data_IF_526304691833
#
_entry.id   IF_526304691833
#
_cell.length_a   1.000
_cell.length_b   1.000
_cell.length_c   1.000
_cell.angle_alpha   90.00
_cell.angle_beta   90.00
_cell.angle_gamma   90.00
#
_symmetry.space_group_name_H-M   'P 1'
#
loop_
_entity.id
_entity.type
_entity.pdbx_description
1 polymer ?
#
# COMPACT_ATOMS: atom_id res chain seq x y z
N UNK A 1 -23.12 23.68 -3.15
CA UNK A 1 -23.51 25.12 -3.25
C UNK A 1 -22.48 25.25 -3.00
N UNK A 2 -21.82 24.77 -1.37
CA UNK A 2 -20.40 25.48 -0.58
C UNK A 2 -19.02 25.27 -1.78
N UNK A 3 -19.39 24.19 -2.08
CA UNK A 3 -17.42 24.06 -2.91
C UNK A 3 -17.72 24.45 -4.34
N UNK A 4 -18.53 25.15 -4.86
CA UNK A 4 -18.74 26.08 -6.10
C UNK A 4 -18.35 27.25 -5.15
N UNK A 5 -18.57 27.91 -4.38
CA UNK A 5 -18.46 29.03 -3.72
C UNK A 5 -17.20 29.34 -3.16
N UNK A 6 -16.56 27.90 -2.56
CA UNK A 6 -15.38 28.21 -2.02
C UNK A 6 -15.59 28.71 -0.51
N UNK A 7 -17.12 28.56 -0.11
CA UNK A 7 -17.54 29.06 1.31
C UNK A 7 -17.41 27.95 2.05
N UNK A 8 -16.22 27.48 3.10
CA UNK A 8 -15.77 26.88 3.92
C UNK A 8 -16.48 27.00 5.55
N UNK A 9 -17.32 28.49 5.77
CA UNK A 9 -18.14 28.35 6.89
C UNK A 9 -18.95 27.75 6.41
N UNK A 10 -19.92 27.96 5.61
CA UNK A 10 -21.11 27.60 4.98
C UNK A 10 -21.14 25.80 5.07
N UNK A 11 -20.00 25.46 4.42
CA UNK A 11 -19.82 23.89 4.46
C UNK A 11 -19.55 22.86 5.82
N UNK A 12 -18.87 23.85 6.77
CA UNK A 12 -18.38 23.61 7.97
C UNK A 12 -20.29 23.31 9.20
N UNK A 13 -20.61 24.61 8.71
CA UNK A 13 -22.37 24.80 9.63
C UNK A 13 -23.45 23.71 8.83
N UNK A 14 -23.35 23.91 7.61
CA UNK A 14 -23.92 22.52 7.39
C UNK A 14 -23.66 21.16 7.27
N UNK A 15 -22.42 20.46 7.90
CA UNK A 15 -21.86 19.39 8.54
C UNK A 15 -22.52 19.36 9.99
N UNK A 16 -22.08 20.20 10.88
CA UNK A 16 -22.88 20.15 12.36
C UNK A 16 -24.17 20.23 12.19
N UNK A 17 -24.84 20.77 11.28
CA UNK A 17 -26.31 20.60 11.07
C UNK A 17 -26.88 19.21 10.80
N UNK A 18 -26.35 18.23 10.06
CA UNK A 18 -26.64 17.77 9.49
C UNK A 18 -25.82 15.95 10.31
N UNK A 19 -25.18 16.53 11.33
CA UNK A 19 -24.59 15.29 12.37
C UNK A 19 -25.72 15.42 13.34
N UNK A 20 -26.21 17.19 13.91
CA UNK A 20 -26.94 17.29 14.94
C UNK A 20 -28.42 16.68 14.34
N UNK A 21 -29.00 16.60 13.08
CA UNK A 21 -29.82 16.26 12.70
C UNK A 21 -29.99 14.18 12.26
N UNK A 22 -28.59 13.72 12.49
CA UNK A 22 -28.54 12.55 12.41
C UNK A 22 -28.43 12.15 10.89
N UNK A 23 -28.28 13.23 10.40
CA UNK A 23 -28.15 12.59 8.56
C UNK A 23 -27.69 12.27 8.21
N UNK A 24 -27.51 11.23 7.93
CA UNK A 24 -26.17 10.42 6.86
C UNK A 24 -25.55 10.64 5.89
N UNK A 25 -24.18 11.10 6.00
CA UNK A 25 -23.63 12.17 5.12
C UNK A 25 -22.75 10.94 4.10
N UNK A 26 -22.89 10.81 3.08
CA UNK A 26 -22.26 9.79 1.93
C UNK A 26 -20.77 10.38 1.72
N UNK A 27 -19.43 9.39 1.03
CA UNK A 27 -18.01 9.38 0.50
C UNK A 27 -17.97 11.08 0.46
N UNK A 28 -19.42 11.66 -0.55
CA UNK A 28 -18.60 12.45 -1.49
C UNK A 28 -19.12 13.39 -0.56
N UNK A 29 -19.85 13.86 0.26
CA UNK A 29 -19.64 14.95 1.35
C UNK A 29 -18.54 15.21 1.82
N UNK A 30 -18.07 14.40 2.26
CA UNK A 30 -16.56 14.34 3.16
C UNK A 30 -15.42 14.15 2.38
N UNK A 31 -15.25 14.28 0.95
CA UNK A 31 -14.47 14.53 0.35
C UNK A 31 -14.54 16.28 -0.26
N UNK A 32 -15.87 16.61 -0.32
CA UNK A 32 -16.01 18.03 -0.83
C UNK A 32 -15.75 18.83 0.85
N UNK A 33 -16.40 18.51 1.66
CA UNK A 33 -16.08 19.39 2.97
C UNK A 33 -14.13 19.06 3.57
N UNK A 34 -13.59 18.06 3.54
CA UNK A 34 -11.74 18.06 3.30
C UNK A 34 -11.32 19.10 1.88
N UNK A 35 -11.98 18.94 0.92
CA UNK A 35 -11.35 19.71 -0.08
C UNK A 35 -11.68 21.19 -0.05
N UNK A 36 -12.64 22.03 0.74
CA UNK A 36 -13.01 23.51 1.09
C UNK A 36 -11.95 23.80 2.15
N UNK A 37 -11.87 23.14 3.03
CA UNK A 37 -11.19 23.05 4.06
C UNK A 37 -9.39 23.23 4.09
N UNK A 38 -9.00 22.35 3.07
CA UNK A 38 -7.86 22.50 2.74
C UNK A 38 -7.80 23.33 1.84
N UNK A 39 -8.58 23.64 1.10
CA UNK A 39 -8.41 25.20 -0.10
C UNK A 39 -8.17 26.32 0.82
N UNK A 40 -8.68 26.79 2.06
CA UNK A 40 -9.40 27.64 2.51
C UNK A 40 -8.11 27.75 3.71
N UNK A 41 -7.00 26.21 4.04
CA UNK A 41 -6.23 26.83 4.65
C UNK A 41 -4.89 26.70 3.85
N UNK A 42 -5.11 27.24 2.88
CA UNK A 42 -3.63 27.74 2.15
C UNK A 42 -3.80 29.18 1.40
N UNK A 43 -5.16 29.98 1.58
CA UNK A 43 -5.36 31.36 1.43
C UNK A 43 -6.02 31.37 -0.49
N UNK A 44 -6.03 30.17 -1.08
CA UNK A 44 -6.39 30.03 -2.32
C UNK A 44 -7.66 29.12 -2.27
N UNK A 45 -9.04 29.56 -2.20
CA UNK A 45 -10.33 29.33 -2.72
C UNK A 45 -10.73 29.83 -3.89
N UNK A 46 -10.20 28.81 -5.14
CA UNK A 46 -10.72 28.13 -6.17
C UNK A 46 -12.11 27.51 -6.35
N UNK A 47 -13.08 28.20 -7.24
CA UNK A 47 -14.49 27.70 -7.52
C UNK A 47 -14.05 25.72 -7.89
N UNK A 48 -14.91 25.19 -7.44
CA UNK A 48 -15.20 23.80 -8.44
C UNK A 48 -15.64 23.66 -10.04
N UNK A 49 -14.74 23.52 -10.96
CA UNK A 49 -15.23 23.93 -12.42
C UNK A 49 -16.15 22.87 -12.49
N UNK A 50 -17.44 23.15 -13.12
CA UNK A 50 -18.24 22.32 -13.29
C UNK A 50 -18.08 21.45 -14.52
N UNK A 51 -17.72 20.04 -14.25
CA UNK A 51 -18.25 19.13 -15.52
C UNK A 51 -18.64 17.83 -15.03
N UNK A 52 -19.73 17.10 -15.16
CA UNK A 52 -20.46 15.67 -14.81
C UNK A 52 -19.33 14.98 -15.75
N UNK A 53 -19.11 13.78 -15.24
CA UNK A 53 -17.72 12.73 -15.44
C UNK A 53 -16.63 12.67 -14.52
N UNK A 54 -16.76 11.32 -13.74
CA UNK A 54 -15.89 10.91 -13.10
C UNK A 54 -14.41 11.29 -13.57
N UNK A 55 -13.39 12.23 -13.50
CA UNK A 55 -11.84 12.36 -14.14
C UNK A 55 -11.22 13.18 -13.07
N UNK A 56 -10.20 11.70 -12.70
CA UNK A 56 -9.08 11.93 -12.36
C UNK A 56 -8.66 13.43 -11.95
N UNK A 57 -7.87 13.95 -10.53
CA UNK A 57 -7.33 15.38 -10.88
C UNK A 57 -6.06 15.28 -10.99
N UNK A 58 -5.89 14.73 -12.31
CA UNK A 58 -4.54 15.01 -12.92
C UNK A 58 -4.35 16.35 -13.49
N UNK A 59 -5.28 17.24 -14.09
CA UNK A 59 -5.27 18.53 -14.79
C UNK A 59 -5.11 19.80 -14.07
N UNK A 60 -4.55 19.82 -13.32
CA UNK A 60 -3.64 21.49 -13.12
C UNK A 60 -2.45 21.55 -12.56
N UNK A 61 -1.09 21.15 -13.18
CA UNK A 61 0.00 21.30 -13.16
C UNK A 61 -0.04 21.48 -14.86
N UNK A 62 -0.35 22.46 -15.46
CA UNK A 62 0.37 23.07 -16.34
C UNK A 62 -0.44 24.35 -16.81
N UNK A 63 -0.34 25.44 -16.30
CA UNK A 63 -0.49 26.92 -17.33
C UNK A 63 0.18 28.23 -16.38
N UNK A 64 1.63 28.14 -17.35
CA UNK A 64 2.30 29.71 -16.65
C UNK A 64 1.46 30.81 -17.30
N UNK A 65 0.56 31.20 -16.30
CA UNK A 65 0.19 32.69 -16.97
C UNK A 65 0.37 34.16 -16.34
N UNK A 66 1.08 34.87 -16.11
CA UNK A 66 1.58 36.00 -15.59
C UNK A 66 0.07 36.78 -14.69
N UNK A 67 0.24 37.20 -13.86
CA UNK A 67 -1.06 37.91 -13.50
C UNK A 67 -1.27 39.17 -14.05
N UNK A 68 -2.58 39.38 -14.86
CA UNK A 68 -2.82 41.10 -15.27
C UNK A 68 -3.95 41.46 -14.06
N UNK A 69 -3.26 42.46 -13.71
CA UNK A 69 -4.09 43.58 -12.69
C UNK A 69 -6.11 43.60 -13.05
N UNK A 70 -6.21 43.37 -12.03
CA UNK A 70 -7.48 43.92 -12.03
C UNK A 70 -8.80 42.85 -12.36
N UNK A 71 -8.59 42.10 -10.57
CA UNK A 71 -9.93 41.68 -10.02
C UNK A 71 -9.67 41.72 -8.55
N UNK A 72 -10.42 42.75 -7.72
CA UNK A 72 -10.36 43.23 -6.11
C UNK A 72 -10.33 41.68 -5.63
N UNK A 73 -9.33 41.72 -5.13
CA UNK A 73 -9.32 40.82 -3.98
C UNK A 73 -9.75 40.88 -2.61
N UNK A 74 -10.90 41.01 -2.23
CA UNK A 74 -11.46 41.00 -0.85
C UNK A 74 -10.37 40.53 -0.01
N UNK A 75 -9.92 41.01 0.72
CA UNK A 75 -8.28 40.87 1.77
C UNK A 75 -9.11 39.99 3.26
N UNK A 76 -9.66 38.86 3.02
CA UNK A 76 -10.10 38.08 4.64
C UNK A 76 -8.70 37.94 5.13
N UNK A 77 -8.60 38.88 6.10
CA UNK A 77 -8.02 38.68 7.48
C UNK A 77 -8.62 37.88 8.12
N UNK A 78 -8.17 36.64 8.39
CA UNK A 78 -8.98 35.81 9.18
C UNK A 78 -7.84 36.32 10.24
N UNK A 79 -9.15 36.96 11.61
CA UNK A 79 -9.03 37.01 12.71
C UNK A 79 -8.92 35.89 14.42
N UNK A 80 -7.78 36.50 14.43
CA UNK A 80 -6.94 34.89 15.02
C UNK A 80 -7.57 34.07 15.95
N UNK A 81 -8.78 34.12 16.24
CA UNK A 81 -9.47 33.53 16.74
C UNK A 81 -10.78 32.39 16.63
N UNK A 82 -10.73 31.76 15.81
CA UNK A 82 -11.39 30.82 15.43
C UNK A 82 -10.57 29.74 15.72
N UNK A 83 -10.82 28.48 16.78
CA UNK A 83 -10.90 27.20 17.18
C UNK A 83 -11.66 26.63 16.15
N UNK A 84 -10.41 25.83 15.19
CA UNK A 84 -11.38 25.24 14.24
C UNK A 84 -11.44 23.92 15.55
N UNK A 85 -12.42 23.29 15.28
CA UNK A 85 -13.04 22.15 16.32
C UNK A 85 -12.12 21.46 16.07
N UNK A 86 -12.12 21.14 17.70
CA UNK A 86 -11.30 19.70 17.91
C UNK A 86 -11.77 18.45 17.35
N UNK A 87 -12.81 18.48 16.62
CA UNK A 87 -13.94 17.87 15.93
C UNK A 87 -14.17 16.65 14.62
N UNK A 88 -12.68 17.25 13.73
CA UNK A 88 -12.33 16.48 12.57
C UNK A 88 -12.19 15.01 12.97
N UNK A 89 -12.21 14.60 14.38
CA UNK A 89 -11.79 13.17 14.26
C UNK A 89 -12.37 12.46 14.05
N UNK A 90 -11.88 12.07 12.95
CA UNK A 90 -12.32 11.07 12.14
C UNK A 90 -11.66 9.43 12.81
N UNK A 91 -12.38 8.82 13.84
CA UNK A 91 -11.45 7.65 14.25
C UNK A 91 -11.99 6.74 13.46
N UNK A 92 -10.89 5.62 13.83
CA UNK A 92 -11.28 4.18 13.00
C UNK A 92 -12.74 3.39 13.73
N UNK A 93 -13.16 3.93 14.67
CA UNK A 93 -14.58 3.64 14.57
C UNK A 93 -15.46 4.57 14.34
N UNK A 94 -15.28 5.70 13.47
CA UNK A 94 -16.25 6.35 12.99
C UNK A 94 -16.14 5.66 11.22
N UNK A 95 -15.08 5.43 10.50
CA UNK A 95 -14.99 4.89 9.84
C UNK A 95 -15.41 3.49 9.38
N UNK A 96 -15.78 2.80 10.29
CA UNK A 96 -16.28 1.73 10.97
C UNK A 96 -17.63 1.32 10.56
N UNK A 97 -18.15 2.64 11.50
CA UNK A 97 -19.67 3.05 11.49
C UNK A 97 -20.60 3.32 10.10
N UNK A 98 -19.56 4.18 9.32
CA UNK A 98 -20.05 4.60 7.79
C UNK A 98 -19.51 3.81 6.70
N UNK A 99 -18.64 3.15 6.47
CA UNK A 99 -18.43 2.33 5.44
C UNK A 99 -17.36 3.12 4.81
N UNK A 100 -17.09 4.28 4.95
CA UNK A 100 -16.18 5.49 4.49
C UNK A 100 -14.69 5.32 4.66
N UNK A 101 -13.68 4.95 4.08
CA UNK A 101 -12.22 5.40 4.38
C UNK A 101 -11.76 6.23 3.42
N UNK A 102 -10.80 7.44 4.21
CA UNK A 102 -10.19 8.20 2.78
C UNK A 102 -9.42 7.52 2.20
N UNK A 103 -8.47 8.17 0.96
CA UNK A 103 -7.95 8.28 0.19
C UNK A 103 -7.00 9.12 0.52
N UNK A 104 -5.81 8.69 -0.51
CA UNK A 104 -4.48 9.01 -0.44
C UNK A 104 -4.67 10.93 -0.53
N UNK A 105 -6.01 10.97 -1.76
CA UNK A 105 -5.79 12.77 -1.85
C UNK A 105 -6.71 13.30 -0.71
N UNK A 106 -7.76 12.73 -0.07
CA UNK A 106 -8.04 13.04 1.09
C UNK A 106 -7.48 13.35 2.54
N UNK A 107 -6.23 12.23 2.80
CA UNK A 107 -5.32 12.22 3.57
C UNK A 107 -4.38 13.38 3.27
N UNK A 108 -3.79 13.71 2.27
CA UNK A 108 -2.98 14.83 1.43
C UNK A 108 -3.75 15.98 2.02
N UNK A 109 -4.97 16.64 1.53
CA UNK A 109 -5.67 17.26 2.18
C UNK A 109 -5.79 17.39 3.90
N UNK A 110 -6.03 16.55 4.23
CA UNK A 110 -6.16 16.84 5.75
C UNK A 110 -5.08 17.49 6.33
N UNK A 111 -3.65 16.57 5.98
CA UNK A 111 -2.40 16.75 6.31
C UNK A 111 -1.93 18.38 6.01
N UNK A 112 -2.70 19.22 4.71
CA UNK A 112 -2.37 20.43 4.36
C UNK A 112 -2.89 21.33 5.46
N UNK A 113 -4.09 21.37 5.96
CA UNK A 113 -5.06 21.96 7.24
C UNK A 113 -3.98 21.69 8.66
N UNK A 114 -3.77 20.48 8.74
CA UNK A 114 -3.49 19.99 10.24
C UNK A 114 -2.09 20.67 9.84
N UNK A 115 -1.11 21.07 9.05
CA UNK A 115 0.18 21.81 9.43
C UNK A 115 -0.36 23.17 9.37
N UNK A 116 -1.51 24.22 8.92
CA UNK A 116 -1.99 25.32 9.35
C UNK A 116 -2.30 25.54 10.41
N UNK A 117 -3.06 24.86 11.11
CA UNK A 117 -3.33 24.34 12.53
C UNK A 117 -2.05 24.26 13.55
N UNK A 118 -1.34 23.83 12.93
CA UNK A 118 0.11 23.18 13.72
C UNK A 118 -0.68 22.16 15.07
N UNK A 119 -1.45 21.19 14.29
CA UNK A 119 -1.81 20.25 15.03
C UNK A 119 -0.83 18.88 15.24
N UNK A 120 0.32 18.71 15.51
CA UNK A 120 1.45 17.42 15.67
C UNK A 120 0.47 16.44 15.39
N UNK A 121 -0.68 16.00 16.83
CA UNK A 121 -0.99 14.83 16.92
C UNK A 121 -1.57 14.77 15.96
N UNK A 122 -2.71 15.00 15.07
CA UNK A 122 -3.19 14.45 13.80
C UNK A 122 -2.27 15.10 12.69
N UNK A 123 -1.00 15.05 12.61
CA UNK A 123 -0.42 14.48 11.52
C UNK A 123 0.37 13.26 11.70
N UNK A 124 0.82 12.99 13.06
CA UNK A 124 0.91 11.77 13.54
C UNK A 124 0.04 10.67 13.00
N UNK A 125 -1.14 10.52 13.26
CA UNK A 125 -2.72 10.38 12.91
C UNK A 125 -2.28 10.02 11.28
N UNK A 126 -2.35 11.10 10.53
CA UNK A 126 -2.08 11.58 9.26
C UNK A 126 -1.35 10.41 8.07
N UNK A 127 0.10 10.41 9.37
CA UNK A 127 1.32 9.31 8.49
C UNK A 127 0.68 7.54 9.27
N UNK A 128 -0.10 7.40 10.32
CA UNK A 128 -0.01 6.05 10.43
C UNK A 128 -0.98 5.65 9.01
N UNK A 129 -2.35 6.69 8.80
CA UNK A 129 -3.30 6.02 8.07
C UNK A 129 -2.58 6.12 6.66
N UNK A 130 -1.92 6.91 6.02
CA UNK A 130 -1.00 6.58 5.14
C UNK A 130 0.07 5.11 4.89
N UNK A 131 -0.17 5.10 6.25
CA UNK A 131 1.00 3.40 6.35
C UNK A 131 0.19 2.81 5.51
N UNK A 132 -1.04 2.74 6.17
CA UNK A 132 -2.00 1.57 6.26
C UNK A 132 -2.68 1.63 4.60
N UNK A 133 -3.30 2.45 4.14
CA UNK A 133 -3.77 2.70 3.14
C UNK A 133 -3.33 2.63 1.47
N UNK A 134 -2.15 3.39 1.58
CA UNK A 134 -1.36 3.47 0.54
C UNK A 134 -0.02 3.06 0.66
N UNK A 135 1.01 2.57 1.41
CA UNK A 135 1.91 2.42 2.14
C UNK A 135 2.83 2.92 1.73
N UNK A 136 3.22 3.43 0.03
CA UNK A 136 3.76 3.80 -0.71
C UNK A 136 3.26 5.39 -1.08
N UNK A 137 3.82 6.71 -0.93
CA UNK A 137 2.72 7.78 -1.05
C UNK A 137 3.50 8.49 -2.83
N UNK A 138 1.85 9.28 -3.02
CA UNK A 138 2.51 10.06 -4.34
C UNK A 138 3.83 10.99 -4.37
N UNK A 139 4.52 11.57 -5.35
CA UNK A 139 5.26 12.27 -5.52
C UNK A 139 5.26 13.59 -4.45
N UNK A 140 3.38 13.83 -4.91
CA UNK A 140 2.98 15.01 -4.20
C UNK A 140 2.63 15.15 -2.87
N UNK A 141 2.23 14.08 -2.23
CA UNK A 141 1.94 13.66 -0.66
C UNK A 141 3.82 13.45 -0.47
N UNK A 142 4.36 12.70 -0.56
CA UNK A 142 5.70 12.89 -0.57
C UNK A 142 6.20 14.39 -0.36
N UNK A 143 6.22 15.12 -1.20
CA UNK A 143 7.16 16.51 -1.16
C UNK A 143 6.30 17.04 0.22
N UNK A 144 4.95 17.18 0.15
CA UNK A 144 4.35 17.80 1.46
C UNK A 144 4.59 16.84 2.89
N UNK A 145 4.90 15.98 2.59
CA UNK A 145 5.56 15.36 4.30
C UNK A 145 6.90 15.92 4.59
N UNK A 146 7.94 16.31 3.50
CA UNK A 146 9.12 16.63 3.45
C UNK A 146 8.84 17.71 4.12
N UNK A 147 8.08 18.66 3.32
CA UNK A 147 8.04 19.99 4.09
C UNK A 147 7.78 20.54 4.98
N UNK A 148 6.54 19.39 5.37
CA UNK A 148 6.19 18.98 6.71
C UNK A 148 7.39 18.85 8.23
N UNK A 149 7.75 18.19 8.16
CA UNK A 149 9.22 17.51 8.74
C UNK A 149 10.18 19.05 8.92
N UNK A 150 10.69 19.57 7.76
CA UNK A 150 11.24 20.76 7.16
C UNK A 150 10.72 22.38 8.44
N UNK A 151 9.52 22.16 8.56
CA UNK A 151 8.56 23.11 9.28
C UNK A 151 9.17 23.35 10.30
N UNK A 152 9.61 24.75 11.49
CA UNK A 152 9.63 24.99 12.43
C UNK A 152 8.61 24.42 13.79
N UNK A 153 7.59 24.22 13.71
CA UNK A 153 6.65 23.47 14.37
C UNK A 153 6.81 22.31 14.83
N UNK A 154 7.53 21.50 13.31
CA UNK A 154 7.58 20.25 13.21
C UNK A 154 8.87 19.92 14.80
N UNK A 155 9.89 20.53 14.96
CA UNK A 155 10.75 20.85 15.87
C UNK A 155 10.57 21.11 17.58
N UNK A 156 9.71 21.31 17.05
CA UNK A 156 8.36 21.66 18.93
C UNK A 156 8.35 20.68 19.57
N UNK A 157 7.74 19.31 18.76
CA UNK A 157 6.81 18.49 19.18
C UNK A 157 8.06 17.12 19.40
N UNK A 158 8.10 16.52 20.23
CA UNK A 158 8.29 14.65 20.63
C UNK A 158 8.92 14.96 22.13
N UNK A 159 8.90 13.95 22.30
CA UNK A 159 9.65 13.80 24.16
C UNK A 159 10.94 13.52 23.89
N UNK A 160 11.70 14.38 24.68
CA UNK A 160 13.27 14.09 25.00
C UNK A 160 13.98 12.15 25.49
N UNK A 161 12.87 12.14 26.73
CA UNK A 161 13.12 10.21 26.72
C UNK A 161 12.02 9.88 27.25
N UNK A 162 12.26 8.58 26.46
CA UNK A 162 10.91 7.43 26.45
C UNK A 162 12.21 6.15 27.21
N UNK A 163 11.00 5.15 27.73
CA UNK A 163 11.34 4.03 27.59
C UNK A 163 11.54 3.09 26.62
N UNK A 164 12.42 3.17 26.68
CA UNK A 164 12.89 2.22 25.07
C UNK A 164 12.22 0.83 25.07
N UNK A 165 12.14 0.17 26.08
CA UNK A 165 11.47 -1.39 26.05
C UNK A 165 9.83 -1.10 25.87
N UNK A 166 9.27 -0.19 26.30
CA UNK A 166 7.92 -0.10 26.08
C UNK A 166 7.37 0.29 24.62
N UNK A 167 8.91 0.84 23.78
CA UNK A 167 8.50 1.32 22.42
C UNK A 167 8.73 -0.18 21.72
N UNK A 168 10.05 -0.99 21.79
CA UNK A 168 9.78 -2.27 21.16
C UNK A 168 8.99 -3.16 21.39
N UNK A 169 8.49 -3.29 22.91
CA UNK A 169 7.03 -4.01 23.16
C UNK A 169 6.12 -3.56 21.72
N UNK A 170 5.73 -1.96 21.81
CA UNK A 170 5.13 -1.53 20.80
C UNK A 170 4.97 -2.05 19.45
N UNK A 171 6.07 -2.06 19.38
CA UNK A 171 6.68 -2.06 17.96
C UNK A 171 6.27 -3.78 17.22
N UNK A 172 6.70 -4.65 18.34
CA UNK A 172 6.57 -6.01 17.91
C UNK A 172 5.22 -6.22 18.06
N UNK A 173 4.46 -5.88 19.19
CA UNK A 173 2.50 -6.16 18.78
C UNK A 173 2.08 -5.32 17.81
N UNK A 174 2.60 -4.38 17.44
CA UNK A 174 2.14 -3.52 16.15
C UNK A 174 2.39 -4.81 14.75
N UNK A 175 3.24 -5.99 14.44
CA UNK A 175 3.97 -6.66 13.76
C UNK A 175 4.90 -6.11 13.38
N UNK A 176 5.76 -4.83 13.61
CA UNK A 176 6.97 -4.62 13.02
C UNK A 176 7.07 -3.49 12.24
N UNK A 177 8.25 -2.76 12.29
CA UNK A 177 7.63 -1.18 11.58
C UNK A 177 6.92 -0.21 11.58
N UNK A 178 6.60 0.09 12.96
CA UNK A 178 6.07 0.86 13.75
C UNK A 178 5.52 0.77 15.36
N UNK A 179 5.49 1.83 15.78
CA UNK A 179 5.30 1.99 17.67
C UNK A 179 3.93 2.39 17.63
N UNK A 180 3.91 3.81 16.95
CA UNK A 180 2.52 4.01 17.68
C UNK A 180 2.35 5.08 18.80
N UNK A 181 3.28 5.21 19.92
CA UNK A 181 3.46 6.08 20.78
C UNK A 181 3.76 7.05 20.70
N UNK A 182 3.48 7.76 19.68
CA UNK A 182 3.39 9.41 19.59
C UNK A 182 5.21 9.85 19.12
N UNK A 183 5.33 11.17 19.31
CA UNK A 183 6.54 11.72 18.38
C UNK A 183 7.69 11.51 19.42
N UNK A 184 9.03 10.99 19.43
CA UNK A 184 10.39 10.54 19.41
C UNK A 184 11.15 11.44 19.12
N UNK A 185 11.88 12.18 20.32
CA UNK A 185 12.73 13.42 19.96
C UNK A 185 12.36 14.41 20.35
N UNK A 186 12.74 15.36 19.94
CA UNK A 186 12.71 16.76 20.13
C UNK A 186 13.70 17.67 19.49
N UNK A 187 13.23 18.56 18.53
CA UNK A 187 14.61 18.92 17.94
C UNK A 187 14.29 19.70 16.05
N UNK A 188 15.20 20.34 15.45
CA UNK A 188 15.14 20.22 14.05
C UNK A 188 15.43 19.11 13.67
N UNK A 189 14.39 18.54 12.16
CA UNK A 189 15.01 17.29 11.55
C UNK A 189 15.26 17.47 10.89
N UNK A 190 16.41 16.26 10.59
CA UNK A 190 17.35 16.22 9.21
C UNK A 190 16.13 15.61 8.23
N UNK A 191 15.66 16.34 7.14
CA UNK A 191 15.11 15.44 6.34
C UNK A 191 15.68 15.58 4.78
N UNK A 192 16.22 14.30 4.37
CA UNK A 192 17.02 13.57 3.42
C UNK A 192 16.25 12.98 2.78
N UNK A 193 16.50 13.13 1.18
CA UNK A 193 16.37 12.40 0.02
C UNK A 193 16.71 10.89 0.07
N UNK A 194 16.66 9.48 -0.12
CA UNK A 194 17.56 8.37 0.33
C UNK A 194 17.23 7.18 -0.62
N UNK A 195 18.44 6.50 -0.19
CA UNK A 195 17.89 4.86 -1.15
C UNK A 195 18.54 3.82 0.32
N UNK A 196 17.52 2.58 -0.04
CA UNK A 196 17.99 2.04 0.76
C UNK A 196 19.06 0.74 0.20
N UNK A 197 19.77 0.42 0.89
CA UNK A 197 20.73 -0.45 0.23
C UNK A 197 20.03 -1.91 -0.09
N UNK A 198 21.05 -3.15 -0.49
CA UNK A 198 20.54 -4.38 -0.78
C UNK A 198 20.12 -5.39 0.88
N UNK A 199 21.25 -4.51 1.66
CA UNK A 199 20.93 -5.31 2.97
C UNK A 199 19.69 -4.93 3.88
N UNK A 200 19.02 -3.72 3.20
CA UNK A 200 17.50 -2.79 3.48
C UNK A 200 17.95 -1.90 4.75
N UNK A 201 19.04 -1.36 4.76
CA UNK A 201 19.89 -0.77 5.41
C UNK A 201 19.36 0.86 4.90
N UNK A 202 19.28 2.01 5.57
CA UNK A 202 19.16 3.78 5.13
C UNK A 202 20.71 3.87 5.03
N UNK A 203 20.84 3.90 3.53
CA UNK A 203 21.69 5.24 3.52
C UNK A 203 22.42 6.19 3.69
N UNK A 204 21.31 6.47 4.27
CA UNK A 204 21.46 8.17 5.05
C UNK A 204 21.77 8.19 7.05
N UNK A 205 21.04 7.34 7.63
CA UNK A 205 20.89 6.87 8.55
C UNK A 205 21.31 5.85 9.36
N UNK A 206 21.89 4.76 8.12
CA UNK A 206 22.21 3.38 8.68
C UNK A 206 21.07 2.90 9.60
N UNK A 207 19.70 3.01 9.64
CA UNK A 207 18.84 2.67 10.30
C UNK A 207 18.66 1.20 9.45
N UNK A 208 17.89 0.01 9.78
CA UNK A 208 17.59 -1.24 9.58
C UNK A 208 16.26 -1.07 9.38
N UNK A 209 15.43 -0.99 7.97
CA UNK A 209 14.27 -1.02 7.70
C UNK A 209 13.89 -2.35 7.96
N UNK A 210 12.00 -2.98 8.72
CA UNK A 210 12.10 -3.91 9.07
C UNK A 210 11.05 -4.45 7.94
N UNK A 211 11.62 -6.08 7.77
CA UNK A 211 10.89 -6.88 6.74
C UNK A 211 9.56 -7.10 7.47
N UNK A 212 8.41 -6.50 7.57
CA UNK A 212 7.00 -7.18 7.82
C UNK A 212 6.45 -7.76 7.57
N UNK A 213 6.00 -9.41 8.43
CA UNK A 213 5.49 -10.56 8.26
C UNK A 213 4.14 -10.49 7.71
N UNK A 214 3.75 -10.97 6.51
CA UNK A 214 2.17 -11.30 6.49
C UNK A 214 1.86 -12.35 7.70
N UNK A 215 0.83 -11.71 7.91
CA UNK A 215 -0.29 -12.51 9.14
C UNK A 215 -0.67 -13.96 8.84
N UNK A 216 0.20 -14.63 9.35
CA UNK A 216 -0.17 -16.23 9.59
C UNK A 216 -1.73 -16.51 8.63
N UNK A 217 -2.85 -15.85 9.63
CA UNK A 217 -3.92 -16.08 9.66
C UNK A 217 -4.62 -15.68 7.88
N UNK A 218 -4.06 -14.25 7.38
CA UNK A 218 -4.59 -13.57 7.19
C UNK A 218 -4.04 -14.40 5.42
N UNK A 219 -3.02 -15.12 6.06
CA UNK A 219 -2.21 -15.61 4.75
C UNK A 219 -3.03 -16.83 4.18
N UNK A 220 -3.14 -17.47 5.36
CA UNK A 220 -4.47 -18.66 5.51
C UNK A 220 -5.89 -18.34 5.12
N UNK A 221 -6.62 -17.09 5.53
CA UNK A 221 -7.78 -16.79 4.94
C UNK A 221 -7.59 -16.90 3.46
N UNK A 222 -6.55 -16.28 3.28
CA UNK A 222 -6.40 -15.76 1.49
C UNK A 222 -5.82 -17.24 0.56
N UNK A 223 -5.46 -17.96 1.16
CA UNK A 223 -5.06 -19.09 0.22
C UNK A 223 -6.77 -20.00 0.33
N UNK A 224 -7.52 -19.62 1.06
CA UNK A 224 -8.61 -20.44 1.54
C UNK A 224 -9.91 -19.47 -0.05
N UNK A 225 -9.53 -18.41 0.08
CA UNK A 225 -9.89 -17.26 -0.84
C UNK A 225 -9.67 -17.57 -2.19
N UNK A 226 -8.37 -18.02 -2.35
CA UNK A 226 -7.68 -18.44 -3.34
C UNK A 226 -8.65 -19.78 -4.35
N UNK A 227 -8.53 -20.62 -3.19
CA UNK A 227 -9.10 -22.06 -3.46
C UNK A 227 -10.38 -21.65 -4.04
N UNK A 228 -11.17 -20.95 -3.37
CA UNK A 228 -12.46 -21.35 -3.49
C UNK A 228 -13.05 -20.07 -4.93
N UNK A 229 -12.00 -19.87 -5.24
CA UNK A 229 -12.09 -18.81 -6.33
C UNK A 229 -11.71 -19.91 -7.82
N UNK A 230 -10.68 -20.63 -7.51
CA UNK A 230 -10.10 -21.52 -8.50
C UNK A 230 -11.28 -22.72 -8.64
N UNK A 231 -12.27 -22.85 -7.57
CA UNK A 231 -12.98 -24.02 -7.64
C UNK A 231 -14.46 -23.93 -7.92
N UNK A 232 -14.70 -22.72 -8.26
CA UNK A 232 -15.64 -21.89 -8.81
C UNK A 232 -15.39 -21.57 -10.31
N UNK A 233 -14.69 -21.93 -10.84
CA UNK A 233 -14.15 -21.15 -12.21
C UNK A 233 -13.60 -22.25 -13.23
N UNK A 234 -12.34 -23.09 -12.61
CA UNK A 234 -11.65 -24.48 -12.84
C UNK A 234 -13.20 -25.53 -13.32
N UNK A 235 -13.16 -26.19 -14.36
CA UNK A 235 -13.43 -27.28 -14.53
C UNK A 235 -13.40 -28.98 -14.09
N UNK A 236 -14.83 -28.80 -13.19
CA UNK A 236 -14.88 -30.20 -12.63
C UNK A 236 -13.81 -30.35 -11.71
N UNK A 237 -13.49 -31.36 -11.56
CA UNK A 237 -12.59 -31.85 -10.09
C UNK A 237 -11.04 -31.52 -10.19
N UNK A 238 -10.69 -30.92 -11.38
CA UNK A 238 -9.20 -30.42 -11.47
C UNK A 238 -8.15 -29.27 -10.59
N UNK A 239 -9.05 -28.34 -9.70
CA UNK A 239 -8.19 -27.76 -9.39
C UNK A 239 -8.11 -28.31 -7.25
N UNK A 240 -9.42 -29.16 -7.22
CA UNK A 240 -9.16 -30.33 -6.12
C UNK A 240 -8.54 -31.64 -6.35
N UNK A 241 -8.15 -31.68 -7.25
CA UNK A 241 -7.03 -33.22 -7.55
C UNK A 241 -5.87 -32.29 -7.13
N UNK A 242 -5.18 -31.24 -7.75
CA UNK A 242 -4.34 -30.42 -7.51
C UNK A 242 -3.89 -30.11 -6.12
N UNK A 243 -5.06 -29.74 -5.14
CA UNK A 243 -4.71 -29.89 -3.89
C UNK A 243 -4.61 -31.09 -2.98
N UNK A 244 -5.16 -31.86 -3.08
CA UNK A 244 -4.81 -32.86 -3.01
C UNK A 244 -3.52 -33.72 -3.28
N UNK A 245 -2.69 -33.77 -4.31
CA UNK A 245 -1.84 -33.63 -5.12
C UNK A 245 -0.44 -33.03 -4.22
N UNK A 246 -0.84 -31.39 -3.99
CA UNK A 246 -0.31 -30.49 -3.01
C UNK A 246 0.22 -30.96 -2.04
N UNK A 247 -1.09 -31.33 -0.89
CA UNK A 247 -0.81 -32.12 0.11
C UNK A 247 0.66 -33.13 0.45
N UNK A 248 0.19 -34.22 -0.57
CA UNK A 248 1.32 -35.26 -0.72
C UNK A 248 2.74 -35.02 -0.91
N UNK A 249 2.74 -33.96 -2.07
CA UNK A 249 4.13 -33.31 -2.35
C UNK A 249 4.70 -32.60 -1.35
N UNK A 250 3.89 -31.65 -0.52
CA UNK A 250 4.27 -30.62 0.52
C UNK A 250 4.47 -31.70 1.98
N UNK A 251 4.08 -32.93 2.16
CA UNK A 251 4.89 -33.56 2.77
C UNK A 251 5.42 -34.60 2.60
N UNK A 252 6.15 -34.60 1.50
CA UNK A 252 7.54 -35.78 1.45
C UNK A 252 8.77 -34.58 0.89
N UNK A 253 8.13 -33.68 0.81
CA UNK A 253 9.51 -32.58 0.11
C UNK A 253 9.70 -31.57 1.57
N UNK A 254 8.62 -31.26 2.56
CA UNK A 254 9.38 -30.88 3.71
C UNK A 254 10.23 -32.10 4.53
N UNK A 255 10.05 -32.95 4.03
CA UNK A 255 10.41 -34.39 4.93
C UNK A 255 11.95 -34.55 5.20
N UNK A 256 12.33 -34.42 3.44
CA UNK A 256 13.34 -34.95 3.06
C UNK A 256 14.78 -34.02 2.15
N UNK A 257 14.83 -33.18 2.38
CA UNK A 257 15.85 -32.32 1.70
C UNK A 257 16.07 -31.20 2.50
N UNK A 258 17.68 -31.09 3.12
CA UNK A 258 18.22 -30.17 3.65
C UNK A 258 18.42 -28.86 2.88
N UNK A 259 18.91 -29.10 0.95
CA UNK A 259 19.89 -28.25 0.90
C UNK A 259 19.93 -27.80 -0.81
N UNK A 260 18.82 -28.75 -1.43
CA UNK A 260 18.80 -28.99 -2.54
C UNK A 260 17.30 -28.64 -3.46
N UNK A 261 16.45 -28.04 -3.10
CA UNK A 261 14.55 -27.75 -3.03
C UNK A 261 15.05 -27.78 -5.12
N UNK A 262 14.01 -28.91 -5.92
CA UNK A 262 13.70 -28.51 -6.94
C UNK A 262 12.39 -27.21 -6.62
N UNK A 263 12.35 -26.52 -7.56
CA UNK A 263 11.60 -25.62 -7.93
C UNK A 263 10.10 -26.12 -7.80
N UNK A 264 8.83 -26.02 -7.82
CA UNK A 264 7.66 -26.42 -8.32
C UNK A 264 7.41 -26.35 -9.70
N UNK A 265 7.32 -26.37 -10.88
CA UNK A 265 6.77 -26.11 -11.87
C UNK A 265 5.86 -26.31 -12.43
N UNK A 266 4.63 -25.19 -12.54
CA UNK A 266 3.69 -25.52 -13.08
C UNK A 266 3.67 -25.04 -14.50
N UNK A 267 2.76 -26.48 -15.54
CA UNK A 267 3.42 -25.96 -16.96
C UNK A 267 1.96 -26.35 -17.30
N UNK A 268 1.25 -25.47 -18.45
CA UNK A 268 -0.17 -25.90 -18.87
C UNK A 268 0.68 -27.11 -20.27
N UNK A 269 -0.49 -28.40 -20.12
CA UNK A 269 -0.34 -29.45 -20.30
C UNK A 269 -0.11 -29.51 -21.90
N UNK A 270 -0.78 -28.54 -22.91
CA UNK A 270 -0.73 -27.98 -24.19
C UNK A 270 1.26 -28.25 -24.63
N UNK A 271 2.01 -27.34 -23.67
CA UNK A 271 3.32 -26.67 -23.77
C UNK A 271 4.32 -28.08 -23.45
N UNK A 272 3.50 -29.33 -22.72
CA UNK A 272 4.29 -30.77 -22.34
C UNK A 272 4.15 -31.76 -23.51
N UNK A 273 3.34 -30.93 -24.66
CA UNK A 273 2.60 -32.40 -25.49
C UNK A 273 2.99 -31.40 -27.08
N UNK A 274 3.93 -30.55 -27.64
CA UNK A 274 3.89 -29.69 -28.62
C UNK A 274 5.19 -29.90 -28.85
N UNK A 275 5.55 -29.69 -30.20
CA UNK A 275 6.33 -30.92 -31.49
C UNK A 275 7.96 -29.92 -30.97
N UNK A 276 8.05 -28.89 -30.22
CA UNK A 276 8.94 -28.90 -29.61
C UNK A 276 9.94 -29.64 -28.31
N UNK A 277 9.04 -30.37 -27.74
CA UNK A 277 9.12 -31.48 -26.58
C UNK A 277 9.37 -32.55 -27.23
N UNK A 278 9.56 -32.81 -28.68
CA UNK A 278 10.10 -34.19 -28.88
C UNK A 278 11.51 -34.06 -29.60
N UNK A 279 11.99 -32.60 -29.20
CA UNK A 279 13.55 -33.08 -29.19
C UNK A 279 14.24 -33.85 -27.82
N UNK A 280 15.30 -34.67 -27.75
CA UNK A 280 15.63 -35.31 -27.39
C UNK A 280 15.94 -34.22 -25.62
N UNK A 281 16.92 -33.57 -25.77
CA UNK A 281 17.18 -32.66 -24.93
C UNK A 281 16.16 -32.20 -23.61
N UNK A 282 14.86 -31.84 -24.47
CA UNK A 282 13.71 -30.90 -23.80
C UNK A 282 12.81 -32.42 -23.14
N UNK A 283 13.10 -33.03 -23.95
CA UNK A 283 12.65 -34.52 -22.90
C UNK A 283 12.99 -35.11 -21.84
N UNK A 284 14.34 -35.19 -22.26
CA UNK A 284 15.48 -35.70 -20.55
C UNK A 284 14.87 -34.85 -20.03
N UNK A 285 14.67 -33.29 -19.53
CA UNK A 285 14.63 -32.35 -19.04
C UNK A 285 13.34 -32.65 -18.51
N UNK A 286 12.27 -32.78 -18.81
CA UNK A 286 11.03 -32.96 -18.64
C UNK A 286 11.05 -34.41 -17.56
N UNK A 287 11.68 -35.50 -17.79
CA UNK A 287 11.70 -37.04 -17.67
C UNK A 287 12.31 -36.68 -16.02
N UNK A 288 13.37 -35.70 -16.08
CA UNK A 288 14.32 -35.20 -14.99
C UNK A 288 13.34 -34.35 -13.50
N UNK A 289 12.12 -33.84 -14.00
CA UNK A 289 11.44 -32.84 -13.01
C UNK A 289 10.69 -33.71 -12.86
N UNK A 290 10.12 -34.66 -13.62
CA UNK A 290 8.90 -35.75 -13.39
C UNK A 290 9.09 -36.95 -12.37
N UNK A 291 10.50 -37.12 -12.15
CA UNK A 291 11.27 -38.41 -11.30
C UNK A 291 11.44 -37.61 -10.18
N UNK A 292 11.63 -36.03 -10.27
CA UNK A 292 12.15 -35.17 -9.15
C UNK A 292 10.90 -34.73 -8.16
N UNK A 293 9.74 -34.91 -8.63
CA UNK A 293 8.26 -34.66 -8.55
C UNK A 293 8.26 -32.89 -8.47
N UNK A 294 9.03 -32.29 -9.49
CA UNK A 294 9.44 -31.08 -9.60
C UNK A 294 8.20 -30.66 -10.47
N UNK A 295 7.10 -31.38 -11.40
CA UNK A 295 6.33 -30.50 -12.26
C UNK A 295 5.20 -31.09 -12.38
N UNK A 296 4.23 -30.20 -12.65
CA UNK A 296 2.80 -30.54 -12.34
C UNK A 296 2.14 -29.82 -13.69
N UNK A 297 1.52 -30.59 -14.30
CA UNK A 297 1.22 -30.59 -15.85
C UNK A 297 -0.42 -30.20 -15.31
N UNK A 298 -0.92 -28.79 -15.62
CA UNK A 298 -1.99 -28.70 -15.36
C UNK A 298 -3.04 -29.00 -16.41
N UNK A 299 -4.29 -29.69 -16.04
CA UNK A 299 -5.02 -30.23 -17.37
C UNK A 299 -5.56 -29.23 -18.13
N UNK A 300 -5.94 -29.64 -19.62
CA UNK A 300 -6.20 -29.11 -20.89
C UNK A 300 -7.74 -28.19 -20.67
N UNK A 301 -7.55 -26.94 -20.61
CA UNK A 301 -8.29 -25.71 -20.54
C UNK A 301 -8.93 -25.08 -19.30
N UNK A 302 -7.92 -25.71 -18.48
CA UNK A 302 -7.27 -25.34 -17.20
C UNK A 302 -6.30 -23.42 -17.12
N UNK A 303 -6.58 -22.92 -15.93
CA UNK A 303 -6.10 -21.48 -16.40
C UNK A 303 -4.94 -22.03 -15.27
N UNK A 304 -3.92 -22.21 -15.51
CA UNK A 304 -2.51 -22.33 -15.08
C UNK A 304 -2.10 -21.41 -13.50
N UNK A 305 -3.06 -19.82 -14.02
CA UNK A 305 -2.99 -19.02 -12.97
C UNK A 305 -3.14 -19.11 -11.75
N UNK A 306 -3.94 -20.04 -11.98
CA UNK A 306 -4.73 -20.57 -10.38
C UNK A 306 -3.96 -21.57 -9.46
N UNK A 307 -3.18 -22.26 -10.34
CA UNK A 307 -2.69 -23.11 -9.33
C UNK A 307 -1.26 -23.13 -8.74
N UNK A 308 -0.19 -22.21 -9.52
CA UNK A 308 1.02 -21.46 -9.45
C UNK A 308 0.77 -20.33 -8.24
N UNK A 309 -0.67 -19.92 -7.94
CA UNK A 309 -0.98 -18.69 -7.20
C UNK A 309 -1.22 -19.18 -6.10
N UNK A 310 -2.25 -20.24 -5.65
CA UNK A 310 -2.34 -21.19 -4.87
C UNK A 310 -1.11 -22.07 -4.18
N UNK A 311 -0.61 -22.09 -4.71
CA UNK A 311 0.85 -23.37 -4.69
C UNK A 311 1.84 -22.05 -3.82
N UNK A 312 2.46 -20.89 -4.25
CA UNK A 312 3.07 -20.24 -3.74
C UNK A 312 2.32 -20.06 -2.12
N UNK A 313 1.43 -19.43 -2.48
CA UNK A 313 0.52 -18.90 -0.68
C UNK A 313 0.41 -19.64 0.01
N UNK A 314 0.32 -21.22 -0.09
CA UNK A 314 0.07 -22.29 0.67
C UNK A 314 1.37 -22.48 0.99
N UNK A 315 2.69 -22.77 0.19
CA UNK A 315 3.84 -23.40 0.79
C UNK A 315 4.16 -22.15 1.40
N UNK A 316 4.11 -21.05 1.00
CA UNK A 316 4.87 -19.47 1.87
C UNK A 316 6.24 -19.25 0.93
N UNK A 317 5.79 -19.34 -0.39
CA UNK A 317 7.63 -20.15 -1.40
C UNK A 317 7.08 -18.77 -1.77
N UNK A 318 8.83 -18.19 -2.80
CA UNK A 318 8.93 -17.59 -3.72
C UNK A 318 8.20 -18.23 -4.81
N UNK A 319 7.46 -16.96 -5.81
CA UNK A 319 7.11 -17.47 -6.87
C UNK A 319 8.05 -16.49 -8.01
N UNK A 320 8.39 -17.96 -8.96
CA UNK A 320 9.05 -16.56 -10.26
C UNK A 320 8.08 -16.63 -11.08
N UNK A 321 7.97 -15.15 -11.71
CA UNK A 321 7.09 -14.76 -12.59
C UNK A 321 7.16 -13.70 -13.27
N UNK A 322 7.51 -13.15 -14.77
CA UNK A 322 7.09 -12.04 -14.80
C UNK A 322 6.44 -11.50 -15.41
N UNK A 323 4.34 -12.64 -14.91
CA UNK A 323 3.52 -12.01 -15.00
C UNK A 323 2.97 -10.80 -14.11
N UNK A 324 2.48 -9.69 -14.63
CA UNK A 324 2.28 -8.79 -13.67
C UNK A 324 1.08 -8.42 -12.98
N UNK A 325 0.16 -9.40 -12.99
CA UNK A 325 -0.48 -9.98 -12.04
C UNK A 325 -1.79 -9.05 -12.11
N UNK A 326 -1.89 -8.95 -13.23
CA UNK A 326 -3.03 -6.99 -13.87
C UNK A 326 -4.62 -7.73 -14.81
N UNK A 327 -4.70 -8.87 -14.48
CA UNK A 327 -6.10 -9.11 -15.54
C UNK A 327 -7.40 -9.42 -14.32
N UNK A 328 -8.55 -9.47 -14.94
CA UNK A 328 -9.45 -9.72 -14.37
C UNK A 328 -9.26 -11.07 -12.92
N UNK A 329 -8.82 -11.98 -13.23
CA UNK A 329 -8.40 -12.87 -12.20
C UNK A 329 -8.11 -12.25 -10.78
N UNK A 330 -6.79 -11.12 -10.99
CA UNK A 330 -6.10 -10.92 -10.24
C UNK A 330 -6.81 -9.61 -9.56
N UNK A 331 -7.90 -9.06 -10.13
CA UNK A 331 -8.74 -8.41 -9.74
C UNK A 331 -9.39 -8.50 -8.54
N UNK A 332 -9.73 -9.89 -8.57
CA UNK A 332 -11.31 -10.29 -7.40
C UNK A 332 -9.92 -10.51 -6.17
N UNK A 333 -9.49 -10.72 -6.12
CA UNK A 333 -7.85 -11.02 -4.99
C UNK A 333 -8.05 -9.73 -3.59
N UNK A 334 -9.01 -8.43 -4.40
CA UNK A 334 -8.59 -7.22 -3.33
C UNK A 334 -7.08 -6.42 -3.37
N UNK A 335 -7.06 -5.61 -3.18
CA UNK A 335 -6.09 -4.10 -3.10
C UNK A 335 -5.61 -4.30 -2.08
N UNK A 336 -5.91 -5.19 -1.06
CA UNK A 336 -4.67 -5.17 -0.07
C UNK A 336 -4.21 -6.33 0.56
N UNK A 337 -4.29 -7.16 0.77
CA UNK A 337 -3.25 -8.53 0.91
C UNK A 337 -2.56 -8.87 -0.66
N UNK A 338 -2.89 -9.35 -1.62
CA UNK A 338 -2.00 -9.50 -2.57
C UNK A 338 -1.26 -8.50 -2.84
N UNK A 339 -1.16 -7.27 -3.09
CA UNK A 339 -0.07 -6.81 -3.50
C UNK A 339 1.24 -6.41 -2.37
N UNK A 340 0.84 -7.01 -1.23
CA UNK A 340 1.83 -6.85 0.39
C UNK A 340 2.24 -8.65 -0.04
N UNK A 341 1.56 -9.51 -0.12
CA UNK A 341 1.89 -10.88 -0.76
C UNK A 341 3.17 -10.82 -1.94
N UNK A 342 2.59 -10.26 -3.37
CA UNK A 342 3.31 -10.34 -4.02
C UNK A 342 4.56 -9.57 -4.08
N UNK A 343 4.41 -8.33 -3.40
CA UNK A 343 5.96 -7.80 -3.11
C UNK A 343 6.97 -8.81 -2.11
N UNK A 344 6.92 -9.75 -1.57
CA UNK A 344 7.19 -10.28 -0.64
C UNK A 344 7.50 -11.58 -1.33
N UNK A 345 6.96 -12.21 -2.49
CA UNK A 345 7.31 -13.68 -3.07
C UNK A 345 7.30 -13.80 -4.63
N UNK A 346 7.17 -12.33 -5.31
CA UNK A 346 7.59 -12.10 -6.55
C UNK A 346 8.87 -12.10 -6.79
N UNK A 347 9.28 -12.84 -7.49
CA UNK A 347 10.91 -13.35 -8.31
C UNK A 347 10.67 -12.89 -9.90
N UNK A 348 11.44 -11.59 -10.54
CA UNK A 348 11.24 -11.88 -11.70
C UNK A 348 12.57 -11.60 -12.12
N UNK A 349 12.36 -11.63 -13.47
CA UNK A 349 13.90 -12.33 -14.26
C UNK A 349 13.89 -11.60 -15.28
N UNK A 350 14.66 -11.19 -15.81
CA UNK A 350 16.17 -10.80 -17.25
C UNK A 350 16.70 -11.90 -17.72
N UNK A 351 17.00 -11.52 -19.23
CA UNK A 351 18.21 -12.54 -19.78
C UNK A 351 19.19 -11.61 -20.06
N UNK A 352 20.70 -11.51 -19.48
CA UNK A 352 21.63 -10.78 -19.88
C UNK A 352 21.90 -10.89 -21.34
N UNK A 353 22.54 -9.85 -22.36
CA UNK A 353 23.42 -10.04 -23.21
C UNK A 353 23.98 -11.33 -23.82
N UNK A 354 24.60 -12.17 -22.78
CA UNK A 354 25.12 -13.50 -22.48
C UNK A 354 24.50 -14.99 -22.59
N UNK A 355 23.04 -13.87 -22.71
CA UNK A 355 21.84 -15.35 -22.26
C UNK A 355 21.57 -15.86 -20.96
N UNK A 356 22.27 -15.02 -19.94
CA UNK A 356 22.48 -16.12 -18.55
C UNK A 356 20.82 -15.18 -17.84
N UNK A 357 20.56 -16.30 -17.43
CA UNK A 357 18.99 -15.34 -16.46
C UNK A 357 19.77 -14.54 -15.38
N UNK A 358 18.78 -13.37 -14.97
CA UNK A 358 19.27 -12.64 -13.84
C UNK A 358 18.37 -12.41 -13.23
N UNK A 359 17.66 -13.07 -11.94
CA UNK A 359 16.70 -13.00 -11.07
C UNK A 359 16.48 -11.84 -9.74
N UNK A 360 15.55 -10.94 -9.92
CA UNK A 360 15.45 -9.64 -9.41
C UNK A 360 14.62 -10.27 -8.18
N UNK A 361 14.95 -10.40 -6.90
CA UNK A 361 14.70 -11.08 -5.70
C UNK A 361 13.63 -9.99 -5.39
N UNK A 362 12.47 -10.20 -4.10
CA UNK A 362 11.79 -9.31 -3.61
C UNK A 362 12.81 -8.60 -2.59
N UNK A 363 12.31 -7.23 -2.42
CA UNK A 363 12.98 -5.86 -1.68
C UNK A 363 13.15 -6.93 0.04
N UNK A 364 14.53 -6.02 0.30
CA UNK A 364 15.40 -6.53 1.51
C UNK A 364 14.51 -6.00 2.93
N UNK A 365 13.51 -5.21 2.79
CA UNK A 365 12.39 -4.82 3.47
C UNK A 365 11.21 -4.47 2.73
N UNK A 366 9.85 -4.43 3.49
CA UNK A 366 8.60 -4.27 3.71
C UNK A 366 8.60 -2.26 3.02
N UNK A 367 7.89 -2.24 1.68
CA UNK A 367 8.10 -0.79 0.85
C UNK A 367 7.14 -0.19 1.15
N UNK A 368 6.94 0.40 2.70
CA UNK A 368 5.96 0.70 3.43
C UNK A 368 6.41 2.03 4.00
N UNK A 369 5.61 2.66 4.64
CA UNK A 369 6.20 4.25 5.37
C UNK A 369 6.21 3.35 7.06
N UNK A 370 7.75 3.36 7.81
CA UNK A 370 8.05 2.83 8.66
C UNK A 370 9.08 4.00 9.52
N UNK A 371 8.27 3.39 10.87
CA UNK A 371 8.78 4.15 12.54
C UNK A 371 9.67 3.45 13.25
N UNK A 372 10.95 4.03 13.36
CA UNK A 372 11.74 3.20 13.92
C UNK A 372 11.36 3.80 15.90
N UNK A 373 12.48 2.58 16.60
CA UNK A 373 12.12 2.82 17.82
C UNK A 373 13.00 3.79 18.22
N UNK A 374 13.67 4.78 17.76
CA UNK A 374 14.42 5.42 18.23
C UNK A 374 13.45 7.20 17.26
N UNK A 375 12.39 6.95 17.14
CA UNK A 375 11.70 8.01 16.19
C UNK A 375 12.01 8.40 14.83
N UNK A 376 12.93 7.47 13.91
CA UNK A 376 13.15 7.85 12.73
C UNK A 376 11.96 7.99 11.78
N UNK A 377 11.69 8.03 10.66
CA UNK A 377 10.73 7.79 9.63
C UNK A 377 11.55 7.83 8.02
N UNK A 378 10.64 6.60 8.01
CA UNK A 378 11.07 6.37 6.30
C UNK A 378 9.87 6.32 5.66
N UNK A 379 9.96 6.95 4.44
CA UNK A 379 8.26 7.49 3.34
C UNK A 379 8.83 6.90 2.48
N UNK A 380 8.62 5.72 1.56
CA UNK A 380 8.54 5.54 0.17
C UNK A 380 7.48 6.37 -0.75
N UNK A 381 8.51 6.77 -1.86
CA UNK A 381 7.85 7.86 -3.17
C UNK A 381 7.97 6.75 -4.15
#
# INVERSE_FOLDING_TARGET
>A
MCSKRGDVMGALSLYDSAISEGVKLGQHHYTLLLFLCSSAAVGVVRPAKSGSGARTLNALVSSNEVPNEGTNGTHFELNGNAELNSDLNFTEKDGIKHGVYPEEPELEALSRVSVGAGNSDKIYYVLHKLRIIVRKVSPTTGSLIFDLFKNKQASRVGKRKWDKRLIMEATENNGGGRHGQGWLGKGKWEVVHTTIGNDGLCKCCGVQLTTIDLDPVETQNFANLVASLAVMREKGSNFQKFQKSLNAVGNEICQTLPSKKFPLIILHNKRSKGDKMDEPINRSLIDKWNNADALYATPSGSNDNWYWLYAAIKFRCLLVTNDEMRDHLFQLLGNDFFPKWKERHQVRFSFSDTGSPVFHMPPPCSVVIQESDEGHWHIPI
#
